data_IF_296754662440
#
_entry.id   IF_296754662440
#
_cell.length_a   1.000
_cell.length_b   1.000
_cell.length_c   1.000
_cell.angle_alpha   90.00
_cell.angle_beta   90.00
_cell.angle_gamma   90.00
#
_symmetry.space_group_name_H-M   'P 1'
#
loop_
_entity.id
_entity.type
_entity.pdbx_description
1 polymer ?
#
# COMPACT_ATOMS: atom_id res chain seq x y z
N UNK A 1 -17.18 1.14 -7.04
CA UNK A 1 -16.43 2.40 -6.08
C UNK A 1 -15.04 1.89 -6.82
N UNK A 2 -13.70 2.78 -6.71
CA UNK A 2 -12.75 2.62 -8.05
C UNK A 2 -11.49 3.03 -6.50
N UNK A 3 -10.68 1.77 -6.24
CA UNK A 3 -9.52 2.68 -5.16
C UNK A 3 -8.21 2.44 -6.02
N UNK A 4 -7.25 3.27 -5.32
CA UNK A 4 -6.18 3.03 -6.36
C UNK A 4 -4.94 3.27 -5.15
N UNK A 5 -3.98 2.31 -5.21
CA UNK A 5 -2.93 2.49 -4.37
C UNK A 5 -1.21 2.27 -5.17
N UNK A 6 -0.77 3.31 -5.20
CA UNK A 6 0.39 3.25 -5.70
C UNK A 6 1.82 3.42 -4.37
N UNK A 7 2.73 3.22 -4.46
CA UNK A 7 3.83 3.35 -4.14
C UNK A 7 5.46 3.20 -4.62
N UNK A 8 6.29 4.02 -4.89
CA UNK A 8 7.56 3.65 -5.40
C UNK A 8 8.52 4.19 -4.24
N UNK A 9 9.61 3.11 -4.05
CA UNK A 9 10.79 3.54 -3.13
C UNK A 9 11.88 4.22 -3.85
N UNK A 10 12.80 4.51 -3.17
CA UNK A 10 14.38 5.12 -4.12
C UNK A 10 15.37 4.77 -2.42
N UNK A 11 16.84 4.20 -2.93
CA UNK A 11 17.43 4.09 -1.74
C UNK A 11 18.21 5.62 -1.49
N UNK A 12 18.27 6.05 0.00
CA UNK A 12 19.03 7.03 0.25
C UNK A 12 19.72 6.79 1.76
N UNK A 13 21.26 6.77 1.69
CA UNK A 13 21.70 7.55 3.08
C UNK A 13 21.60 5.66 3.19
N UNK A 14 21.81 4.52 2.25
CA UNK A 14 22.02 3.21 3.37
C UNK A 14 20.29 2.65 3.70
N UNK A 15 19.49 3.12 3.36
CA UNK A 15 18.09 3.25 3.66
C UNK A 15 16.86 2.95 2.83
N UNK A 16 15.96 2.28 2.57
CA UNK A 16 15.08 2.78 1.29
C UNK A 16 13.81 3.58 2.21
N UNK A 17 13.56 4.61 0.98
CA UNK A 17 12.38 5.50 1.35
C UNK A 17 11.58 5.22 0.36
N UNK A 18 10.47 6.23 0.76
CA UNK A 18 8.95 6.48 -0.47
C UNK A 18 9.61 7.59 -1.06
N UNK A 19 9.20 7.08 -2.18
CA UNK A 19 9.62 8.02 -3.24
C UNK A 19 8.61 9.29 -3.68
N UNK A 20 7.39 8.11 -4.00
CA UNK A 20 6.36 8.57 -4.17
C UNK A 20 5.38 7.77 -3.79
N UNK A 21 3.97 8.12 -3.19
CA UNK A 21 2.96 7.45 -2.76
C UNK A 21 1.35 8.01 -3.19
N UNK A 22 0.23 7.04 -3.31
CA UNK A 22 -0.79 7.87 -3.22
C UNK A 22 -1.78 6.80 -3.04
N UNK A 23 -3.23 7.19 -2.46
CA UNK A 23 -3.96 5.87 -1.68
C UNK A 23 -5.12 6.84 -1.87
N UNK A 24 -6.12 6.58 -2.65
CA UNK A 24 -7.45 6.87 -2.50
C UNK A 24 -8.30 6.10 -1.56
N UNK A 25 -9.47 6.82 -1.00
CA UNK A 25 -10.20 6.09 -0.10
C UNK A 25 -10.82 4.81 -0.46
N UNK A 26 -10.98 3.29 0.19
CA UNK A 26 -10.96 3.70 1.83
C UNK A 26 -9.40 3.55 1.95
N UNK A 27 -8.36 3.44 1.11
CA UNK A 27 -7.04 2.71 1.22
C UNK A 27 -5.98 3.76 1.83
N UNK A 28 -5.23 3.49 2.82
CA UNK A 28 -4.05 4.29 3.54
C UNK A 28 -3.15 3.70 3.55
N UNK A 29 -2.04 4.22 3.44
CA UNK A 29 -0.53 3.99 3.77
C UNK A 29 0.02 4.67 4.77
N UNK A 30 0.60 3.97 5.46
CA UNK A 30 1.47 4.69 6.55
C UNK A 30 3.00 3.84 6.71
N UNK A 31 4.09 4.65 6.81
CA UNK A 31 5.19 3.90 6.86
C UNK A 31 5.92 4.14 8.36
N UNK A 32 6.03 2.72 8.81
CA UNK A 32 7.00 2.84 10.33
C UNK A 32 7.78 3.78 10.33
N UNK A 33 8.43 3.70 11.79
CA UNK A 33 9.81 4.00 12.17
C UNK A 33 10.86 3.54 11.52
N UNK A 34 12.10 3.93 11.30
CA UNK A 34 13.03 3.77 10.58
C UNK A 34 13.95 2.45 11.86
N UNK A 35 13.63 0.96 10.73
CA UNK A 35 15.06 0.45 11.70
C UNK A 35 16.30 0.07 11.43
N UNK A 36 17.86 -0.47 12.00
CA UNK A 36 18.78 -0.14 11.50
C UNK A 36 19.14 -1.03 10.41
N UNK A 37 18.35 -2.03 10.03
CA UNK A 37 18.58 -2.66 8.78
C UNK A 37 18.00 -2.06 7.80
N UNK A 38 18.00 -0.53 7.35
CA UNK A 38 17.56 0.05 6.32
C UNK A 38 16.81 -0.64 5.57
N UNK A 39 15.32 -1.53 6.03
CA UNK A 39 14.52 -1.86 4.88
C UNK A 39 12.74 -1.01 5.53
N UNK A 40 12.67 -0.49 5.02
CA UNK A 40 11.43 0.51 4.62
C UNK A 40 9.86 -0.57 5.00
N UNK A 41 9.23 -0.26 5.96
CA UNK A 41 8.28 -0.72 6.92
C UNK A 41 7.20 -0.16 6.56
N UNK A 42 6.25 -0.44 5.64
CA UNK A 42 4.84 0.26 5.68
C UNK A 42 3.52 -0.55 5.57
N UNK A 43 2.42 0.01 6.64
CA UNK A 43 1.44 -0.92 6.60
C UNK A 43 0.41 0.08 5.81
N UNK A 44 -0.55 -0.81 5.12
CA UNK A 44 -1.54 -0.61 4.67
C UNK A 44 -3.15 -0.82 5.18
N UNK A 45 -3.83 -0.14 5.10
CA UNK A 45 -4.59 -0.25 6.14
C UNK A 45 -6.30 -0.17 4.99
N UNK A 46 -7.60 -0.52 5.38
CA UNK A 46 -8.69 -0.40 4.57
C UNK A 46 -9.77 -0.11 5.77
N UNK A 47 -11.03 0.92 5.34
CA UNK A 47 -11.65 1.70 6.41
C UNK A 47 -13.38 0.71 5.52
N UNK A 48 -12.90 -0.16 4.28
CA UNK A 48 -14.12 -0.58 3.56
C UNK A 48 -14.90 -1.57 4.21
N UNK A 49 -15.96 -1.21 3.69
CA UNK A 49 -17.07 -2.44 4.45
C UNK A 49 -17.25 -3.94 3.56
N UNK A 50 -16.15 -3.89 2.41
CA UNK A 50 -16.08 -4.96 1.33
C UNK A 50 -15.87 -4.40 -0.09
N UNK A 51 -15.80 -4.94 -1.00
CA UNK A 51 -16.10 -5.19 -2.58
C UNK A 51 -17.43 -5.87 -2.87
N UNK A 52 -17.66 -4.90 -3.33
CA UNK A 52 -19.24 -5.34 -4.35
C UNK A 52 -18.99 -5.91 -5.88
N UNK A 53 -20.43 -6.24 -6.54
CA UNK A 53 -20.26 -6.34 -8.27
C UNK A 53 -19.41 -5.33 -8.89
N UNK A 54 -18.85 -5.03 -9.52
CA UNK A 54 -18.18 -3.87 -10.47
C UNK A 54 -16.89 -3.14 -9.64
N UNK A 55 -17.15 -3.08 -8.35
CA UNK A 55 -16.20 -2.50 -7.47
C UNK A 55 -14.60 -3.26 -8.13
N UNK A 56 -13.32 -2.00 -7.85
CA UNK A 56 -12.05 -2.26 -8.71
C UNK A 56 -11.17 -1.97 -7.62
N UNK A 57 -9.72 -2.97 -6.81
CA UNK A 57 -8.73 -1.86 -6.31
C UNK A 57 -7.53 -1.88 -7.60
N UNK A 58 -6.84 -1.11 -8.01
CA UNK A 58 -5.86 -1.05 -8.69
C UNK A 58 -3.86 -0.47 -7.70
N UNK A 59 -3.48 -1.32 -7.67
CA UNK A 59 -2.59 -1.51 -6.78
C UNK A 59 -1.13 -1.75 -8.00
N UNK A 60 -0.07 -0.35 -7.34
CA UNK A 60 0.53 -0.32 -8.52
C UNK A 60 2.22 -0.56 -7.28
N UNK A 61 3.18 -1.11 -7.42
CA UNK A 61 4.25 -1.76 -6.51
C UNK A 61 5.70 -0.97 -7.02
N UNK A 62 6.45 -0.27 -7.27
CA UNK A 62 7.74 0.16 -7.63
C UNK A 62 8.95 -0.37 -7.06
N UNK A 63 9.78 -0.91 -7.69
CA UNK A 63 10.89 -1.22 -6.27
C UNK A 63 12.10 -0.51 -7.21
N UNK A 64 13.10 0.48 -6.55
CA UNK A 64 13.80 1.01 -7.40
C UNK A 64 14.82 0.01 -7.02
N UNK A 65 16.55 -0.21 -7.75
CA UNK A 65 17.24 -0.51 -7.82
C UNK A 65 17.74 -0.24 -6.03
N UNK A 66 18.77 -1.23 -5.46
CA UNK A 66 19.66 -1.55 -3.73
C UNK A 66 18.05 -0.70 -3.01
N UNK A 67 16.43 -1.27 -2.74
CA UNK A 67 15.99 -1.05 -2.14
C UNK A 67 15.46 -2.38 -1.05
N UNK A 68 15.02 -2.27 -0.18
CA UNK A 68 14.14 -3.23 0.45
C UNK A 68 12.85 -2.57 1.20
N UNK A 69 11.67 -3.36 0.59
CA UNK A 69 10.20 -3.02 1.41
C UNK A 69 9.50 -4.06 1.76
N UNK A 70 9.34 -3.79 3.59
CA UNK A 70 8.08 -4.80 3.48
C UNK A 70 7.06 -4.35 4.59
N UNK A 71 5.96 -4.92 3.29
CA UNK A 71 4.51 -3.80 3.47
C UNK A 71 3.85 -5.10 3.80
N UNK A 72 3.06 -4.39 5.03
CA UNK A 72 1.54 -5.27 5.61
C UNK A 72 0.77 -4.80 5.88
N UNK A 73 -0.76 -5.71 5.65
CA UNK A 73 -2.05 -5.30 5.68
C UNK A 73 -1.97 -5.27 7.17
N UNK A 74 -3.35 -4.85 7.71
CA UNK A 74 -3.56 -4.83 8.96
C UNK A 74 -5.54 -4.48 8.51
N UNK A 75 -5.92 -5.19 7.65
CA UNK A 75 -7.34 -5.07 6.81
C UNK A 75 -7.34 -6.42 6.32
N UNK A 76 -8.69 -6.82 6.39
CA UNK A 76 -9.23 -8.07 5.81
C UNK A 76 -10.44 -7.16 4.55
N UNK A 77 -10.48 -8.05 3.36
CA UNK A 77 -11.38 -7.20 2.22
C UNK A 77 -12.32 -8.54 1.89
N UNK A 78 -13.45 -8.07 2.73
CA UNK A 78 -14.59 -8.99 2.56
C UNK A 78 -15.27 -8.70 0.76
N UNK A 79 -15.70 -9.49 0.43
CA UNK A 79 -16.64 -10.00 -1.12
C UNK A 79 -17.70 -10.16 -0.76
N UNK A 80 -18.63 -9.03 -0.66
CA UNK A 80 -19.92 -9.09 -0.80
C UNK A 80 -20.98 -9.60 -2.13
N UNK A 81 -22.05 -10.03 -1.87
CA UNK A 81 -22.72 -10.33 -3.45
C UNK A 81 -23.29 -8.91 -3.66
N UNK A 82 -22.78 -8.48 -4.70
CA UNK A 82 -23.21 -7.29 -5.09
C UNK A 82 -24.04 -7.56 -6.81
N UNK A 83 -25.43 -7.71 -6.13
CA UNK A 83 -25.98 -7.56 -7.66
C UNK A 83 -25.60 -6.62 -8.99
N UNK A 84 -24.97 -6.23 -10.05
CA UNK A 84 -25.14 -5.19 -10.84
C UNK A 84 -26.13 -4.63 -11.71
#
# INVERSE_FOLDING_TARGET
MYSKLSLSTQAKSGRTILQNNFASPPLKLMSLPYEPDGILRVVQISSSPGLLGGDSIDIEIKLSPHTALSLHTQSFTHIGNGRR
#
